data_IF_219745565054
#
_entry.id   IF_219745565054
#
_cell.length_a   1.000
_cell.length_b   1.000
_cell.length_c   1.000
_cell.angle_alpha   90.00
_cell.angle_beta   90.00
_cell.angle_gamma   90.00
#
_symmetry.space_group_name_H-M   'P 1'
#
loop_
_entity.id
_entity.type
_entity.pdbx_description
1 polymer ?
#
# COMPACT_ATOMS: atom_id res chain seq x y z
N UNK A 1 -18.86 10.90 -18.19
CA UNK A 1 -18.33 11.94 -16.97
C UNK A 1 -18.83 11.20 -15.67
N UNK A 2 -18.48 10.07 -15.67
CA UNK A 2 -17.31 9.36 -14.78
C UNK A 2 -16.54 8.70 -15.81
N UNK A 3 -15.31 10.16 -15.45
CA UNK A 3 -14.25 9.88 -15.68
C UNK A 3 -13.37 9.55 -14.52
N UNK A 4 -12.72 8.52 -14.55
CA UNK A 4 -12.07 8.03 -14.24
C UNK A 4 -11.06 8.35 -13.14
N UNK A 5 -11.68 8.37 -11.95
CA UNK A 5 -11.08 8.87 -10.56
C UNK A 5 -10.37 7.96 -10.43
N UNK A 6 -8.75 8.63 -11.05
CA UNK A 6 -7.14 8.50 -9.97
C UNK A 6 -7.42 7.99 -8.73
N UNK A 7 -7.70 6.77 -7.96
CA UNK A 7 -7.52 6.69 -6.76
C UNK A 7 -5.79 5.99 -6.65
N UNK A 8 -5.37 6.20 -5.49
CA UNK A 8 -3.79 6.07 -5.39
C UNK A 8 -3.62 4.73 -5.68
N UNK A 9 -4.58 3.40 -5.46
CA UNK A 9 -4.31 1.75 -6.10
C UNK A 9 -4.28 2.03 -7.47
N UNK A 10 -5.00 2.95 -8.36
CA UNK A 10 -4.87 3.18 -9.63
C UNK A 10 -3.40 3.53 -10.29
N UNK A 11 -2.70 4.24 -9.93
CA UNK A 11 -1.97 5.31 -10.29
C UNK A 11 0.01 4.42 -10.38
N UNK A 12 0.09 3.31 -9.68
CA UNK A 12 0.90 2.32 -10.07
C UNK A 12 0.58 0.83 -10.61
N UNK A 13 1.15 0.24 -11.89
CA UNK A 13 1.25 -1.13 -12.07
C UNK A 13 1.55 -1.82 -10.44
N UNK A 14 1.22 -2.57 -10.22
CA UNK A 14 1.99 -3.44 -8.62
C UNK A 14 3.41 -4.40 -9.20
N UNK A 15 4.26 -4.01 -8.39
CA UNK A 15 5.67 -4.73 -8.63
C UNK A 15 5.51 -6.00 -7.31
N UNK A 16 4.84 -6.78 -7.85
CA UNK A 16 3.87 -7.99 -7.09
C UNK A 16 5.66 -8.88 -6.53
N UNK A 17 7.01 -8.48 -6.81
CA UNK A 17 7.77 -9.28 -6.33
C UNK A 17 9.00 -8.24 -5.87
N UNK A 18 8.37 -6.94 -5.82
CA UNK A 18 8.80 -5.78 -4.99
C UNK A 18 7.99 -5.10 -4.25
N UNK A 19 7.45 -5.71 -3.58
CA UNK A 19 6.20 -4.68 -2.40
C UNK A 19 7.27 -3.29 -1.84
N UNK A 20 8.15 -3.35 -1.47
CA UNK A 20 8.88 -1.80 -0.61
C UNK A 20 9.28 -1.15 -2.12
N UNK A 21 9.76 -1.67 -3.29
CA UNK A 21 9.74 -0.62 -4.41
C UNK A 21 8.44 -0.10 -4.86
N UNK A 22 7.42 -0.27 -5.03
CA UNK A 22 6.21 -0.38 -5.28
C UNK A 22 5.49 0.62 -3.92
N UNK A 23 5.93 0.45 -2.70
CA UNK A 23 5.85 1.34 -1.99
C UNK A 23 5.73 2.65 -1.89
N UNK A 24 7.91 2.26 -2.17
CA UNK A 24 8.38 3.73 -2.68
C UNK A 24 7.64 4.52 -3.47
N UNK A 25 7.52 4.03 -4.91
CA UNK A 25 6.67 4.34 -5.94
C UNK A 25 5.33 4.97 -5.91
N UNK A 26 4.57 4.87 -5.21
CA UNK A 26 3.48 4.86 -4.79
C UNK A 26 3.56 6.43 -3.28
N UNK A 27 4.08 5.98 -2.40
CA UNK A 27 4.67 7.86 -1.70
C UNK A 27 4.85 8.84 -2.54
N UNK A 28 6.09 8.43 -3.58
CA UNK A 28 6.43 9.34 -4.59
C UNK A 28 5.38 9.93 -5.16
N UNK A 29 4.21 9.04 -5.44
CA UNK A 29 3.44 9.41 -6.54
C UNK A 29 2.54 10.28 -5.52
N UNK A 30 1.99 10.15 -4.38
CA UNK A 30 1.57 10.47 -3.55
C UNK A 30 1.49 12.04 -2.81
N UNK A 31 3.21 11.86 -2.64
CA UNK A 31 3.92 13.38 -2.20
C UNK A 31 3.66 14.16 -4.01
N UNK A 32 3.82 13.48 -5.21
CA UNK A 32 3.46 14.79 -6.24
C UNK A 32 2.36 15.24 -6.58
N UNK A 33 1.46 14.29 -5.75
CA UNK A 33 -0.06 14.91 -6.13
C UNK A 33 -0.62 14.60 -4.73
N UNK A 34 -0.75 15.01 -3.33
CA UNK A 34 -1.47 15.46 -2.49
C UNK A 34 -3.04 15.42 -3.03
N UNK A 35 -3.66 15.05 -4.07
CA UNK A 35 -5.24 15.44 -4.55
C UNK A 35 -4.90 14.00 -3.95
N UNK A 36 -4.68 13.15 -4.66
CA UNK A 36 -4.75 11.63 -4.81
C UNK A 36 -5.12 10.33 -3.65
N UNK A 37 -4.66 10.94 -2.45
CA UNK A 37 -5.15 10.64 -1.02
C UNK A 37 -6.45 11.44 -0.63
N UNK A 38 -6.53 12.81 -0.57
CA UNK A 38 -8.26 13.50 -0.97
C UNK A 38 -9.17 12.64 -1.62
N UNK A 39 -8.65 12.24 -2.44
CA UNK A 39 -10.05 11.20 -3.77
C UNK A 39 -10.24 10.37 -2.75
N UNK A 40 -9.17 9.54 -2.98
CA UNK A 40 -9.10 8.31 -2.14
C UNK A 40 -9.92 8.08 -0.98
N UNK A 41 -9.86 8.83 -0.12
CA UNK A 41 -10.59 9.06 1.26
C UNK A 41 -12.10 9.16 0.66
N UNK A 42 -12.31 10.67 0.01
CA UNK A 42 -13.65 11.07 -0.57
C UNK A 42 -14.32 9.47 -1.26
N UNK A 43 -13.62 9.12 -1.73
CA UNK A 43 -14.37 7.83 -2.61
C UNK A 43 -14.65 7.07 -1.55
N UNK A 44 -13.85 6.66 -0.67
CA UNK A 44 -14.28 5.31 -0.09
C UNK A 44 -15.31 5.79 1.05
N UNK A 45 -15.36 7.55 1.29
CA UNK A 45 -16.55 7.44 2.32
C UNK A 45 -18.07 7.83 1.38
N UNK A 46 -17.88 8.31 0.49
CA UNK A 46 -19.45 8.54 -0.81
C UNK A 46 -19.89 7.18 -1.41
N UNK A 47 -18.56 6.16 -1.59
CA UNK A 47 -19.08 5.07 -2.20
C UNK A 47 -18.64 3.76 -1.08
N UNK A 48 -19.44 3.45 -0.15
CA UNK A 48 -18.35 2.49 0.65
C UNK A 48 -18.25 0.88 0.27
N UNK A 49 -18.72 1.09 -0.92
CA UNK A 49 -19.10 -0.17 -1.88
C UNK A 49 -17.87 -0.40 -2.57
N UNK A 50 -17.25 -1.25 -3.21
CA UNK A 50 -16.56 -1.63 -4.31
C UNK A 50 -17.44 -1.83 -5.33
N UNK A 51 -16.77 -0.96 -6.72
CA UNK A 51 -17.50 -1.86 -7.74
C UNK A 51 -16.74 -3.15 -8.26
N UNK A 52 -17.83 -3.91 -8.50
CA UNK A 52 -16.90 -5.13 -9.13
C UNK A 52 -15.71 -4.59 -10.14
N UNK A 53 -15.30 -3.75 -10.58
CA UNK A 53 -13.90 -3.18 -11.52
C UNK A 53 -12.93 -3.44 -10.26
N UNK A 54 -13.10 -2.33 -9.26
CA UNK A 54 -12.30 -2.28 -8.00
C UNK A 54 -11.92 -3.78 -7.25
N UNK A 55 -12.92 -4.79 -7.33
CA UNK A 55 -12.94 -5.76 -6.20
C UNK A 55 -11.73 -6.43 -7.52
N UNK A 56 -11.80 -6.25 -8.44
CA UNK A 56 -11.50 -7.63 -9.63
C UNK A 56 -9.94 -6.97 -9.80
N UNK A 57 -9.61 -5.24 -9.60
CA UNK A 57 -8.18 -4.97 -9.67
C UNK A 57 -7.75 -5.50 -8.17
N UNK A 58 -8.24 -5.17 -7.54
CA UNK A 58 -7.36 -6.03 -6.09
C UNK A 58 -7.22 -7.13 -5.81
N UNK A 59 -8.06 -8.30 -6.75
CA UNK A 59 -8.15 -9.46 -5.86
C UNK A 59 -7.05 -10.16 -7.30
N UNK A 60 -6.69 -9.47 -8.07
CA UNK A 60 -6.02 -9.29 -9.34
C UNK A 60 -4.37 -9.20 -8.60
N UNK A 61 -4.16 -7.89 -8.38
CA UNK A 61 -2.77 -7.74 -7.62
C UNK A 61 -2.67 -8.38 -6.12
N UNK A 62 -3.65 -9.00 -5.87
CA UNK A 62 -3.24 -9.49 -4.22
C UNK A 62 -2.36 -11.19 -4.89
N UNK A 63 -3.70 -11.44 -5.94
CA UNK A 63 -2.74 -12.73 -6.75
C UNK A 63 -1.60 -12.70 -7.38
N UNK A 64 -0.98 -11.65 -8.12
CA UNK A 64 0.31 -11.71 -8.52
C UNK A 64 0.77 -11.73 -7.06
N UNK A 65 0.97 -10.69 -5.98
CA UNK A 65 1.54 -11.10 -4.60
C UNK A 65 1.87 -12.42 -4.51
N UNK A 66 0.95 -13.22 -4.27
CA UNK A 66 0.41 -14.40 -3.72
C UNK A 66 1.41 -15.46 -4.44
N UNK A 67 1.31 -14.97 -5.69
CA UNK A 67 2.10 -16.25 -6.93
C UNK A 67 3.44 -16.20 -6.81
N UNK A 68 3.91 -14.64 -6.70
CA UNK A 68 5.54 -13.97 -6.47
C UNK A 68 6.15 -14.69 -4.76
N UNK A 69 5.59 -14.58 -3.99
CA UNK A 69 6.25 -15.03 -2.71
C UNK A 69 5.34 -16.30 -2.98
N UNK A 70 4.66 -17.04 -3.33
CA UNK A 70 4.45 -18.25 -2.30
C UNK A 70 3.48 -18.43 -1.12
N UNK A 71 2.82 -17.47 -0.96
CA UNK A 71 1.56 -17.06 -0.19
C UNK A 71 0.14 -17.19 -1.06
N UNK A 72 -0.10 -17.51 0.73
CA UNK A 72 -2.18 -17.53 0.63
C UNK A 72 -2.78 -16.01 0.23
N UNK A 73 -3.69 -15.94 -0.65
CA UNK A 73 -4.45 -14.97 -1.11
C UNK A 73 -4.27 -13.75 -0.14
N UNK A 74 -5.32 -14.66 0.68
CA UNK A 74 -5.50 -13.45 2.04
C UNK A 74 -4.07 -12.61 2.38
N UNK A 75 -2.92 -13.59 2.67
CA UNK A 75 -2.13 -12.96 3.43
C UNK A 75 -1.18 -11.83 1.96
N UNK A 76 -1.30 -12.15 1.04
CA UNK A 76 -1.42 -11.35 -0.05
C UNK A 76 -2.10 -10.01 -0.18
N UNK A 77 -3.59 -10.38 0.11
CA UNK A 77 -4.06 -9.06 0.79
C UNK A 77 -3.71 -8.43 1.27
N UNK A 78 -3.49 -8.72 2.46
CA UNK A 78 -3.51 -8.20 3.89
C UNK A 78 -1.79 -7.63 3.39
N UNK A 79 -1.26 -7.98 3.17
CA UNK A 79 0.34 -7.18 2.79
C UNK A 79 0.12 -5.96 2.07
N UNK A 80 -0.73 -5.99 0.83
CA UNK A 80 -0.92 -5.08 -0.29
C UNK A 80 -2.13 -3.58 0.82
N UNK A 81 -2.74 -4.20 1.75
CA UNK A 81 -3.73 -3.41 2.15
C UNK A 81 -2.90 -2.38 3.56
N UNK A 82 -2.16 -3.15 4.28
CA UNK A 82 -0.60 -2.75 4.70
C UNK A 82 -0.28 -1.66 4.31
N UNK A 83 0.54 -1.86 3.02
CA UNK A 83 1.09 -1.01 2.19
C UNK A 83 0.67 -0.13 1.63
N UNK A 84 -0.47 0.22 1.50
CA UNK A 84 -1.27 1.35 1.11
C UNK A 84 -1.57 2.17 2.02
N UNK A 85 -1.88 1.15 3.56
CA UNK A 85 -2.23 2.01 4.86
C UNK A 85 -0.59 2.97 5.11
N UNK A 86 0.24 2.27 5.00
CA UNK A 86 2.13 3.08 4.78
C UNK A 86 1.95 4.09 4.25
N UNK A 87 2.05 4.27 3.19
CA UNK A 87 2.02 4.74 2.28
C UNK A 87 1.06 6.12 2.37
N UNK A 88 0.05 6.18 3.06
CA UNK A 88 -1.12 6.82 3.23
C UNK A 88 -0.73 7.77 4.70
N UNK A 89 -0.20 7.15 5.32
CA UNK A 89 0.53 7.51 6.74
C UNK A 89 0.83 8.85 6.85
N UNK A 90 1.25 9.41 5.10
CA UNK A 90 2.05 10.58 5.10
C UNK A 90 1.32 11.84 5.61
N UNK A 91 -0.07 11.77 5.08
CA UNK A 91 -1.20 12.68 5.44
C UNK A 91 -2.29 12.47 6.74
N UNK A 92 -1.81 11.27 7.16
CA UNK A 92 -2.75 10.76 8.19
C UNK A 92 -3.12 12.37 9.20
N UNK A 93 -1.92 13.05 9.11
CA UNK A 93 -1.88 13.93 10.27
C UNK A 93 -1.53 15.31 9.77
N UNK A 94 -1.51 16.54 10.57
CA UNK A 94 -1.45 18.22 9.55
C UNK A 94 0.33 18.45 9.73
N UNK A 95 0.25 19.02 8.92
CA UNK A 95 2.02 19.17 8.36
C UNK A 95 2.55 19.82 9.79
N UNK A 96 2.23 20.43 10.83
CA UNK A 96 3.31 20.75 11.80
C UNK A 96 3.49 19.71 12.71
N UNK A 97 2.06 18.48 13.13
CA UNK A 97 2.04 16.99 13.79
C UNK A 97 3.37 16.60 12.68
N UNK A 98 3.31 16.56 11.76
CA UNK A 98 4.29 15.64 10.87
C UNK A 98 5.49 15.75 10.74
N UNK A 99 5.81 17.01 11.19
CA UNK A 99 7.02 17.70 10.56
C UNK A 99 7.28 18.97 11.84
N UNK A 100 7.52 18.55 13.80
CA UNK A 100 7.05 19.04 14.11
C UNK A 100 8.73 19.74 14.79
N UNK A 101 9.49 19.72 14.00
CA UNK A 101 10.86 20.38 13.97
C UNK A 101 11.42 21.22 12.99
N UNK A 102 10.37 21.47 12.07
CA UNK A 102 9.95 22.40 11.19
C UNK A 102 11.36 22.36 10.22
N UNK A 103 11.54 20.82 9.81
CA UNK A 103 12.67 20.34 8.76
C UNK A 103 12.52 21.31 7.61
N UNK A 104 12.88 21.12 6.24
CA UNK A 104 12.95 21.06 5.14
C UNK A 104 11.81 20.02 4.64
N UNK A 105 10.34 20.48 3.61
CA UNK A 105 9.56 19.73 3.63
C UNK A 105 10.22 18.54 2.64
N UNK A 106 10.71 18.40 1.50
CA UNK A 106 11.76 17.33 0.50
C UNK A 106 12.61 16.23 1.65
N UNK A 107 13.14 16.93 2.34
CA UNK A 107 14.13 16.23 3.68
C UNK A 107 12.94 14.92 4.24
N UNK A 108 12.22 16.00 5.06
CA UNK A 108 11.08 15.24 5.71
C UNK A 108 10.53 13.96 5.06
N UNK A 109 9.66 14.34 4.05
CA UNK A 109 9.63 13.49 2.88
C UNK A 109 10.52 12.15 2.55
N UNK A 110 11.62 12.34 2.36
CA UNK A 110 12.49 11.47 2.36
C UNK A 110 12.79 10.53 3.10
N UNK A 111 12.92 11.16 4.52
CA UNK A 111 13.03 10.36 5.94
C UNK A 111 11.41 9.36 5.81
N UNK A 112 10.24 10.21 5.79
CA UNK A 112 9.25 9.15 6.03
C UNK A 112 9.69 7.92 4.25
N UNK A 113 9.29 8.39 3.55
CA UNK A 113 9.47 7.47 2.28
C UNK A 113 10.41 6.25 3.07
N UNK A 114 11.96 6.49 3.53
CA UNK A 114 12.79 5.15 4.09
C UNK A 114 12.04 4.76 5.56
N UNK A 115 11.15 5.13 5.80
CA UNK A 115 10.77 4.52 7.12
C UNK A 115 9.63 3.90 6.35
N UNK A 116 8.42 4.30 5.34
CA UNK A 116 7.67 3.51 4.99
C UNK A 116 8.34 2.09 3.81
N UNK A 117 9.52 2.07 3.33
CA UNK A 117 9.99 1.25 2.40
C UNK A 117 10.15 0.25 3.67
N UNK A 118 11.12 0.76 4.92
CA UNK A 118 11.57 -0.19 5.90
C UNK A 118 10.40 -1.15 6.81
N UNK A 119 9.81 0.08 6.49
CA UNK A 119 8.40 -0.93 7.58
C UNK A 119 7.41 -2.00 6.48
N UNK A 120 7.40 -1.54 5.19
CA UNK A 120 7.36 -2.54 3.92
C UNK A 120 7.89 -4.10 3.70
N UNK A 121 9.39 -3.83 3.89
CA UNK A 121 10.59 -4.68 3.81
C UNK A 121 10.22 -5.63 5.17
N UNK A 122 10.41 -5.28 6.14
CA UNK A 122 10.16 -6.09 7.68
C UNK A 122 9.15 -6.54 7.35
N UNK A 123 7.86 -5.89 7.14
CA UNK A 123 6.88 -6.85 7.24
C UNK A 123 6.76 -8.23 6.24
N UNK A 124 7.01 -7.78 4.77
CA UNK A 124 7.07 -8.56 3.70
C UNK A 124 8.09 -10.21 3.81
N UNK A 125 9.34 -9.52 4.23
CA UNK A 125 10.43 -10.34 4.84
C UNK A 125 9.71 -11.76 6.14
N UNK A 126 9.10 -10.69 7.26
CA UNK A 126 8.60 -11.55 8.13
C UNK A 126 7.37 -12.63 7.71
N UNK A 127 6.68 -12.18 7.19
CA UNK A 127 5.65 -12.68 6.56
C UNK A 127 5.52 -13.79 5.55
N UNK A 128 6.55 -13.70 4.62
CA UNK A 128 7.09 -14.22 3.44
C UNK A 128 7.92 -15.41 3.85
N UNK A 129 8.65 -15.27 5.02
CA UNK A 129 9.71 -16.18 5.23
C UNK A 129 9.25 -16.93 6.10
N UNK A 130 8.09 -17.49 6.81
CA UNK A 130 7.78 -18.73 7.44
C UNK A 130 7.29 -19.72 6.51
N UNK A 131 7.46 -20.63 6.69
CA UNK A 131 8.18 -21.77 5.74
C UNK A 131 6.18 -22.18 6.56
N UNK A 132 5.20 -22.72 5.30
CA UNK A 132 3.92 -22.86 5.20
C UNK A 132 4.11 -23.93 6.81
N UNK A 133 3.19 -23.44 7.66
CA UNK A 133 2.65 -24.96 8.68
C UNK A 133 2.18 -25.65 8.03
N UNK A 134 2.56 -26.80 7.25
CA UNK A 134 2.31 -27.77 6.50
C UNK A 134 3.22 -29.12 7.16
N UNK A 135 2.74 -29.71 7.84
CA UNK A 135 2.89 -31.17 8.73
C UNK A 135 2.31 -31.25 10.21
N UNK A 136 1.09 -31.84 10.85
CA UNK A 136 0.62 -33.47 9.95
C UNK A 136 0.23 -33.90 11.11
N UNK A 137 -1.50 -34.46 10.60
CA UNK A 137 -2.10 -35.46 11.32
C UNK A 137 -2.15 -35.94 12.27
N UNK A 138 -3.60 -36.19 13.20
CA UNK A 138 -3.87 -37.22 14.00
C UNK A 138 -5.33 -37.73 13.27
N UNK A 139 -5.05 -39.06 12.94
CA UNK A 139 -5.59 -40.27 13.04
C UNK A 139 -7.24 -39.55 12.70
#
# INVERSE_FOLDING_TARGET
>A
MADRLRVLADVAPITADDLPGYAGALFDALVADPGLQRLSQWRALEFPEASEAEINSHIAKATEIAASYGIHLNLATDLMMITLGAVMAWNATAERIRNPLGEPVDQRAAAHRQAVVTAVTALTDALTARPGTSKKGAS
#
